data_IF_462788905770
#
_entry.id   IF_462788905770
#
_cell.length_a   1.000
_cell.length_b   1.000
_cell.length_c   1.000
_cell.angle_alpha   90.00
_cell.angle_beta   90.00
_cell.angle_gamma   90.00
#
_symmetry.space_group_name_H-M   'P 1'
#
loop_
_entity.id
_entity.type
_entity.pdbx_description
1 polymer ?
#
# COMPACT_ATOMS: atom_id res chain seq x y z
N UNK A 1 -3.35 -13.66 2.22
CA UNK A 1 -3.73 -15.04 2.79
C UNK A 1 -4.88 -15.29 1.60
N UNK A 2 -5.56 -16.38 1.55
CA UNK A 2 -6.20 -16.80 0.19
C UNK A 2 -7.25 -17.62 1.18
N UNK A 3 -8.49 -16.74 0.70
CA UNK A 3 -9.81 -18.23 1.86
C UNK A 3 -10.47 -19.44 1.08
N UNK A 4 -10.79 -20.20 1.89
CA UNK A 4 -10.99 -21.32 1.79
C UNK A 4 -12.12 -21.26 0.03
N UNK A 5 -12.00 -22.02 -0.26
CA UNK A 5 -12.57 -21.80 -1.78
C UNK A 5 -11.87 -21.15 -2.98
N UNK A 6 -11.00 -20.50 -2.53
CA UNK A 6 -10.80 -19.82 -3.55
C UNK A 6 -10.43 -20.24 -4.82
N UNK A 7 -9.87 -19.06 -5.83
CA UNK A 7 -9.60 -19.85 -7.10
C UNK A 7 -8.40 -20.89 -7.45
N UNK A 8 -8.03 -21.15 -8.46
CA UNK A 8 -6.57 -21.46 -8.84
C UNK A 8 -5.45 -20.74 -8.95
N UNK A 9 -5.76 -19.29 -9.16
CA UNK A 9 -5.24 -18.40 -9.75
C UNK A 9 -5.13 -17.49 -8.87
N UNK A 10 -6.04 -17.33 -7.86
CA UNK A 10 -6.08 -16.45 -6.52
C UNK A 10 -4.91 -17.36 -5.89
N UNK A 11 -4.63 -18.35 -5.88
CA UNK A 11 -3.41 -19.68 -5.07
C UNK A 11 -2.46 -19.16 -6.05
N UNK A 12 -1.93 -19.40 -7.31
CA UNK A 12 -1.10 -18.97 -7.97
C UNK A 12 -0.56 -17.60 -7.66
N UNK A 13 -1.54 -16.58 -7.85
CA UNK A 13 -1.11 -14.96 -7.08
C UNK A 13 -0.11 -15.26 -5.97
N UNK A 14 -0.46 -15.97 -5.08
CA UNK A 14 0.01 -15.94 -3.77
C UNK A 14 0.97 -16.77 -3.48
N UNK A 15 1.45 -17.71 -4.45
CA UNK A 15 2.22 -18.66 -4.57
C UNK A 15 3.37 -17.52 -4.61
N UNK A 16 3.35 -16.89 -5.91
CA UNK A 16 4.24 -16.25 -6.97
C UNK A 16 4.52 -15.00 -6.40
N UNK A 17 3.77 -14.59 -5.35
CA UNK A 17 4.20 -13.51 -3.84
C UNK A 17 5.11 -14.17 -2.83
N UNK A 18 4.80 -14.97 -2.30
CA UNK A 18 5.31 -15.69 -1.69
C UNK A 18 7.28 -16.49 -2.06
N UNK A 19 7.04 -16.46 -3.53
CA UNK A 19 8.49 -16.67 -3.96
C UNK A 19 9.47 -15.46 -4.13
N UNK A 20 8.53 -13.78 -4.70
CA UNK A 20 9.45 -12.90 -4.26
C UNK A 20 9.70 -12.47 -3.27
N UNK A 21 8.77 -12.42 -1.88
CA UNK A 21 9.25 -12.06 -0.44
C UNK A 21 10.60 -13.02 -0.37
N UNK A 22 10.14 -14.39 -0.44
CA UNK A 22 11.75 -15.05 -0.30
C UNK A 22 12.90 -14.97 -0.90
N UNK A 23 13.67 -14.34 -1.99
CA UNK A 23 14.01 -13.87 -2.58
C UNK A 23 14.76 -12.49 -2.32
N UNK A 24 14.02 -11.86 -1.29
CA UNK A 24 13.86 -10.30 -0.95
C UNK A 24 14.89 -10.42 0.40
N UNK A 25 15.00 -11.36 0.93
CA UNK A 25 15.17 -11.26 2.68
C UNK A 25 14.78 -10.38 4.01
N UNK A 26 16.14 -9.78 4.37
CA UNK A 26 15.23 -8.64 5.42
C UNK A 26 16.35 -7.40 5.09
N UNK A 27 15.14 -6.59 4.86
CA UNK A 27 15.97 -4.83 4.87
C UNK A 27 14.68 -4.01 5.24
N UNK A 28 15.50 -3.06 6.00
CA UNK A 28 14.88 -2.01 6.88
C UNK A 28 13.54 -1.49 6.44
N UNK A 29 13.58 -1.24 5.04
CA UNK A 29 12.40 -0.69 4.68
C UNK A 29 11.70 -0.77 3.46
N UNK A 30 11.78 -2.76 3.95
CA UNK A 30 11.07 -3.56 3.10
C UNK A 30 10.51 -4.31 4.23
N UNK A 31 8.59 -4.92 3.65
CA UNK A 31 8.38 -5.63 4.91
C UNK A 31 9.14 -6.96 4.65
N UNK A 32 9.26 -7.65 6.09
CA UNK A 32 9.72 -9.01 5.73
C UNK A 32 9.38 -10.18 6.05
N UNK A 33 8.70 -11.31 5.05
CA UNK A 33 8.63 -12.62 5.49
C UNK A 33 9.70 -13.05 6.60
N UNK A 34 8.39 -13.59 7.21
CA UNK A 34 8.39 -14.28 8.67
C UNK A 34 8.67 -16.08 8.30
N UNK A 35 7.66 -16.53 7.93
CA UNK A 35 7.43 -17.40 7.55
C UNK A 35 5.70 -17.71 6.52
N UNK A 36 5.69 -19.08 5.95
CA UNK A 36 4.22 -19.45 5.36
C UNK A 36 3.47 -20.59 5.74
N UNK A 37 2.41 -20.76 5.78
CA UNK A 37 1.48 -22.14 5.84
C UNK A 37 1.01 -22.30 4.35
N UNK A 38 1.63 -23.27 3.56
CA UNK A 38 1.07 -23.54 2.21
C UNK A 38 1.01 -25.17 2.05
N UNK A 39 1.19 -26.10 3.25
CA UNK A 39 1.30 -27.68 3.16
C UNK A 39 -0.29 -27.84 3.08
N UNK A 40 -1.04 -27.25 3.63
CA UNK A 40 -2.56 -26.94 3.56
C UNK A 40 -3.55 -25.88 3.72
N UNK A 41 -4.61 -25.91 2.99
CA UNK A 41 -5.38 -24.75 2.86
C UNK A 41 -6.09 -24.07 4.32
N UNK A 42 -6.40 -22.75 4.91
CA UNK A 42 -5.75 -21.96 3.56
C UNK A 42 -4.40 -21.51 3.94
N UNK A 43 -3.89 -20.49 2.36
CA UNK A 43 -2.67 -20.49 2.28
C UNK A 43 -2.39 -19.19 3.52
N UNK A 44 -1.63 -19.22 4.39
CA UNK A 44 -0.78 -17.96 5.00
C UNK A 44 0.52 -17.77 4.43
N UNK A 45 0.65 -16.39 4.83
CA UNK A 45 1.61 -15.45 4.46
C UNK A 45 1.80 -14.97 5.96
N UNK A 46 3.01 -15.19 6.50
CA UNK A 46 3.47 -14.65 8.11
C UNK A 46 4.42 -13.65 7.82
N UNK A 47 4.47 -11.91 7.77
CA UNK A 47 5.35 -10.95 7.66
C UNK A 47 5.22 -10.51 8.93
N UNK A 48 6.13 -9.62 9.15
CA UNK A 48 6.11 -8.58 10.31
C UNK A 48 5.19 -7.39 10.22
N UNK A 49 4.71 -7.37 11.46
CA UNK A 49 3.79 -6.30 12.07
C UNK A 49 4.21 -5.18 11.53
N UNK A 50 3.56 -3.69 11.03
CA UNK A 50 4.12 -2.53 10.74
C UNK A 50 2.38 -1.90 12.05
N UNK A 51 3.14 -1.20 12.51
CA UNK A 51 2.08 -0.60 13.27
C UNK A 51 0.71 0.21 13.07
N UNK A 52 1.50 1.50 12.42
CA UNK A 52 0.27 2.77 11.60
C UNK A 52 0.06 1.84 10.66
N UNK A 53 -0.04 0.72 10.06
CA UNK A 53 -0.65 0.34 8.46
C UNK A 53 -0.06 1.21 7.43
N UNK A 54 -1.24 1.26 6.90
CA UNK A 54 -1.14 1.77 5.28
C UNK A 54 -0.57 3.02 5.14
N UNK A 55 0.54 3.94 4.60
CA UNK A 55 0.47 5.41 4.12
C UNK A 55 -0.24 5.84 4.08
N UNK A 56 -0.99 5.67 2.84
CA UNK A 56 -2.37 6.37 2.20
C UNK A 56 -3.11 6.43 3.53
N UNK A 57 -3.35 5.97 4.19
CA UNK A 57 -4.56 5.58 5.49
C UNK A 57 -3.94 6.58 6.42
N UNK A 58 -2.62 6.59 6.99
CA UNK A 58 -1.91 7.72 8.00
C UNK A 58 -1.82 8.90 7.42
N UNK A 59 -1.20 9.35 6.06
CA UNK A 59 -1.52 10.54 5.63
C UNK A 59 -2.75 11.35 5.87
N UNK A 60 -4.14 10.76 4.95
CA UNK A 60 -5.14 11.01 5.54
C UNK A 60 -6.18 11.60 6.62
N UNK A 61 -5.70 10.43 7.43
CA UNK A 61 -5.81 10.70 9.01
C UNK A 61 -5.01 11.76 9.73
N UNK A 62 -3.96 12.01 9.51
CA UNK A 62 -3.37 13.44 9.93
C UNK A 62 -3.59 14.43 9.30
N UNK A 63 -3.84 14.71 7.72
CA UNK A 63 -4.69 15.39 7.15
C UNK A 63 -5.83 15.63 8.08
N UNK A 64 -6.81 15.18 8.24
CA UNK A 64 -8.06 15.55 9.29
C UNK A 64 -7.63 15.92 10.99
N UNK A 65 -6.63 15.50 11.59
CA UNK A 65 -6.55 16.14 12.81
C UNK A 65 -6.38 17.16 13.25
N UNK A 66 -5.19 17.54 12.00
CA UNK A 66 -4.82 19.10 11.74
C UNK A 66 -6.37 20.39 11.61
N UNK A 67 -7.10 19.74 11.68
CA UNK A 67 -8.39 20.37 11.56
C UNK A 67 -9.49 20.18 12.79
N UNK A 68 -8.73 19.60 13.96
CA UNK A 68 -9.49 19.69 15.13
C UNK A 68 -9.21 19.69 16.59
N UNK A 69 -7.50 19.42 16.82
CA UNK A 69 -6.95 19.51 17.83
C UNK A 69 -6.02 20.92 17.52
N UNK A 70 -5.80 21.80 18.15
CA UNK A 70 -4.88 22.30 18.61
C UNK A 70 -4.12 22.69 20.06
N UNK A 71 -4.08 21.20 20.53
CA UNK A 71 -4.17 21.35 22.19
C UNK A 71 -3.33 19.93 22.50
N UNK A 72 -2.68 19.54 21.80
CA UNK A 72 -1.52 18.50 22.07
C UNK A 72 -0.22 18.29 22.26
N UNK A 73 0.60 18.38 23.54
CA UNK A 73 2.42 18.85 23.02
C UNK A 73 2.44 17.09 22.31
N UNK A 74 3.63 17.46 21.51
CA UNK A 74 3.11 16.87 19.52
C UNK A 74 4.29 15.99 19.48
N UNK A 75 4.77 14.44 20.25
CA UNK A 75 5.71 13.80 19.40
C UNK A 75 4.78 13.15 18.17
N UNK A 76 3.94 12.70 18.18
CA UNK A 76 2.93 12.31 17.28
C UNK A 76 2.40 13.08 16.21
N UNK A 77 2.91 14.84 15.97
CA UNK A 77 2.47 15.15 14.62
C UNK A 77 3.29 14.87 13.66
N UNK A 78 2.33 14.84 12.78
CA UNK A 78 3.44 14.62 11.16
C UNK A 78 3.62 15.90 10.82
N UNK A 79 4.97 15.81 10.69
CA UNK A 79 6.08 16.97 10.24
C UNK A 79 6.28 17.03 8.93
N UNK A 80 6.32 17.88 8.41
CA UNK A 80 7.71 18.60 7.04
C UNK A 80 8.46 17.23 6.89
N UNK A 81 9.44 17.24 8.04
CA UNK A 81 10.41 16.51 8.24
C UNK A 81 9.83 14.93 7.97
N UNK A 82 9.02 14.47 8.22
CA UNK A 82 8.55 12.63 8.42
C UNK A 82 8.14 12.74 6.95
N UNK A 83 7.63 13.62 6.03
CA UNK A 83 7.20 13.71 4.50
C UNK A 83 8.18 13.07 3.87
N UNK A 84 9.04 13.96 3.98
CA UNK A 84 11.08 14.17 3.50
C UNK A 84 11.36 12.42 3.55
N UNK A 85 11.34 12.20 5.07
CA UNK A 85 11.45 10.43 5.60
C UNK A 85 10.68 9.21 5.14
N UNK A 86 9.53 9.61 4.83
CA UNK A 86 8.97 8.56 4.05
C UNK A 86 9.71 8.52 2.73
N UNK A 87 9.54 9.81 1.80
CA UNK A 87 10.51 9.45 0.33
C UNK A 87 11.59 8.65 0.19
N UNK A 88 12.49 9.40 1.74
CA UNK A 88 13.57 8.64 1.82
C UNK A 88 13.66 7.18 2.01
N UNK A 89 12.83 6.33 2.65
CA UNK A 89 13.04 5.13 3.14
C UNK A 89 11.92 4.08 2.16
N UNK A 90 11.50 5.05 1.06
CA UNK A 90 10.88 4.21 -0.03
C UNK A 90 11.89 4.18 -0.99
N UNK A 91 12.64 4.95 -1.18
CA UNK A 91 14.00 5.11 -2.38
C UNK A 91 15.11 3.96 -2.09
N UNK A 92 15.22 3.67 -0.20
CA UNK A 92 16.27 2.89 -0.35
C UNK A 92 15.87 1.39 -0.36
N UNK A 93 14.27 1.45 -0.14
CA UNK A 93 13.26 -0.23 -0.35
C UNK A 93 13.63 -0.17 -1.83
N UNK A 94 12.90 0.91 -2.59
CA UNK A 94 13.16 0.63 -4.27
C UNK A 94 14.40 -0.18 -5.07
N UNK A 95 15.74 1.06 -4.21
CA UNK A 95 16.68 0.73 -4.58
C UNK A 95 17.77 -0.92 -4.43
N UNK A 96 17.21 -0.99 -2.85
CA UNK A 96 17.25 -2.79 -2.37
C UNK A 96 16.62 -3.66 -3.05
N UNK A 97 15.17 -3.27 -3.79
CA UNK A 97 14.37 -4.30 -4.52
C UNK A 97 14.95 -4.49 -6.12
N UNK A 98 15.56 -3.16 -6.76
CA UNK A 98 16.46 -2.70 -8.04
C UNK A 98 17.70 -3.88 -8.05
N UNK A 99 18.33 -3.96 -6.74
CA UNK A 99 19.47 -4.60 -6.40
C UNK A 99 19.19 -6.30 -6.80
N UNK A 100 17.83 -6.63 -6.22
CA UNK A 100 17.61 -7.76 -5.98
C UNK A 100 16.54 -8.46 -7.39
N UNK A 101 16.75 -7.78 -8.62
CA UNK A 101 16.08 -7.37 -9.68
C UNK A 101 14.69 -7.65 -9.79
N UNK A 102 14.25 -7.01 -8.78
CA UNK A 102 12.64 -7.38 -8.46
C UNK A 102 12.00 -5.77 -9.09
N UNK A 103 10.52 -5.81 -9.82
CA UNK A 103 10.12 -4.72 -9.90
C UNK A 103 8.79 -4.67 -9.87
N UNK A 104 8.47 -3.89 -8.82
CA UNK A 104 7.63 -4.34 -7.65
C UNK A 104 6.20 -4.10 -8.45
N UNK A 105 6.10 -3.19 -9.96
CA UNK A 105 4.75 -2.81 -10.22
C UNK A 105 3.29 -1.98 -9.70
N UNK A 106 3.46 -2.42 -8.68
CA UNK A 106 2.54 -1.88 -7.89
C UNK A 106 2.38 -0.29 -6.37
N UNK A 107 4.07 0.23 -7.07
CA UNK A 107 4.55 0.88 -5.92
C UNK A 107 3.61 2.68 -5.81
N UNK A 108 2.83 2.28 -4.84
CA UNK A 108 1.90 3.62 -4.00
C UNK A 108 1.64 3.57 -2.83
N UNK A 109 1.03 4.63 -2.40
CA UNK A 109 1.00 4.88 -0.90
C UNK A 109 -0.17 3.92 0.04
N UNK A 110 -1.14 3.41 -1.26
CA UNK A 110 -1.58 2.07 -0.38
C UNK A 110 -0.81 0.53 -0.14
N UNK A 111 0.77 0.74 -0.63
CA UNK A 111 1.13 -0.42 -0.59
C UNK A 111 2.72 -0.12 0.26
N UNK A 112 2.59 0.77 1.17
CA UNK A 112 3.49 0.97 1.93
C UNK A 112 3.19 1.28 2.91
N UNK A 113 3.56 0.78 3.65
CA UNK A 113 3.68 0.55 5.43
C UNK A 113 4.32 1.79 6.40
N UNK A 114 4.02 2.00 7.63
CA UNK A 114 4.56 3.14 8.65
C UNK A 114 4.61 2.59 9.95
N UNK A 115 6.04 2.16 10.15
CA UNK A 115 6.11 1.41 11.14
C UNK A 115 6.12 2.58 12.92
N UNK A 116 6.06 2.00 14.25
CA UNK A 116 6.05 3.29 15.13
C UNK A 116 6.88 4.14 15.27
N UNK A 117 8.34 4.24 14.70
CA UNK A 117 8.78 5.40 14.54
C UNK A 117 8.99 6.13 13.14
N UNK A 118 8.02 6.29 12.29
CA UNK A 118 7.74 6.66 11.61
C UNK A 118 8.49 6.57 10.08
N UNK A 119 8.98 5.29 10.10
CA UNK A 119 9.87 4.60 9.10
C UNK A 119 8.74 3.72 7.88
N UNK A 120 9.24 4.27 6.57
CA UNK A 120 8.36 3.45 5.69
C UNK A 120 9.08 2.00 5.33
N UNK A 121 8.02 1.54 5.13
CA UNK A 121 8.25 -0.32 4.42
C UNK A 121 7.60 -0.60 3.45
N UNK A 122 7.89 -0.59 2.54
CA UNK A 122 7.69 -1.25 0.74
C UNK A 122 6.54 -2.84 0.83
N UNK A 123 5.50 -3.02 0.68
CA UNK A 123 4.46 -4.08 0.84
C UNK A 123 3.61 -4.86 -0.29
N UNK A 124 3.12 -5.41 -0.56
CA UNK A 124 2.05 -5.86 -1.20
C UNK A 124 2.83 -6.39 -2.89
N UNK A 125 3.74 -7.67 -2.66
CA UNK A 125 4.21 -7.79 -3.57
C UNK A 125 3.26 -8.59 -4.76
N UNK A 126 2.49 -8.83 -4.64
CA UNK A 126 1.57 -9.59 -5.57
C UNK A 126 1.20 -9.45 -7.04
N UNK A 127 1.86 -8.43 -7.44
CA UNK A 127 2.02 -7.57 -8.59
C UNK A 127 3.22 -7.78 -9.55
N UNK A 128 4.43 -7.77 -8.13
CA UNK A 128 5.77 -7.85 -8.27
C UNK A 128 6.43 -9.07 -9.57
N UNK A 129 7.62 -8.99 -10.06
CA UNK A 129 8.39 -9.70 -11.13
C UNK A 129 9.38 -9.82 -10.98
N UNK A 130 10.55 -10.80 -10.90
CA UNK A 130 11.50 -11.18 -10.84
C UNK A 130 12.05 -11.08 -12.11
N UNK A 131 13.05 -10.23 -13.08
CA UNK A 131 13.45 -9.95 -14.36
C UNK A 131 15.22 -10.22 -14.15
N UNK A 132 15.70 -11.14 -13.10
CA UNK A 132 17.16 -11.77 -13.30
C UNK A 132 17.60 -12.36 -14.46
N UNK A 133 16.92 -13.27 -14.96
CA UNK A 133 16.69 -13.97 -15.92
C UNK A 133 16.20 -13.52 -17.47
N UNK A 134 15.93 -12.57 -17.38
CA UNK A 134 15.03 -11.81 -18.54
C UNK A 134 15.62 -10.67 -19.46
N UNK A 135 16.73 -9.74 -18.15
CA UNK A 135 17.50 -8.77 -18.96
C UNK A 135 16.91 -7.48 -18.45
N UNK A 136 16.43 -7.49 -17.45
CA UNK A 136 16.49 -5.93 -16.88
C UNK A 136 14.84 -5.56 -16.85
N UNK A 137 14.13 -6.15 -17.96
CA UNK A 137 12.75 -6.17 -18.65
C UNK A 137 11.54 -7.08 -17.84
N UNK A 138 10.17 -6.91 -17.86
CA UNK A 138 9.46 -7.78 -17.85
C UNK A 138 8.20 -6.99 -19.03
N UNK A 139 7.79 -7.42 -19.95
CA UNK A 139 6.99 -7.53 -21.10
C UNK A 139 5.95 -8.66 -20.32
N UNK A 140 4.79 -7.70 -20.23
CA UNK A 140 3.06 -8.47 -19.71
C UNK A 140 2.42 -8.80 -20.97
N UNK A 141 2.36 -10.64 -21.10
CA UNK A 141 1.29 -10.77 -22.29
C UNK A 141 -0.22 -10.20 -21.55
N UNK A 142 -1.11 -9.92 -22.18
CA UNK A 142 -2.52 -9.84 -21.91
C UNK A 142 -3.07 -10.75 -21.12
N UNK A 143 -2.92 -10.67 -19.92
CA UNK A 143 -3.90 -10.93 -18.74
C UNK A 143 -4.80 -10.09 -18.23
N UNK A 144 -5.95 -11.12 -17.76
CA UNK A 144 -7.28 -10.36 -17.29
C UNK A 144 -6.75 -10.46 -15.70
N UNK A 145 -6.55 -8.30 -15.50
CA UNK A 145 -5.97 -7.81 -14.32
C UNK A 145 -6.49 -6.21 -13.86
N UNK A 146 -7.14 -5.96 -13.14
CA UNK A 146 -6.58 -4.40 -13.01
C UNK A 146 -5.71 -4.29 -13.12
N UNK A 147 -4.89 -2.83 -13.80
CA UNK A 147 -3.95 -2.34 -13.27
C UNK A 147 -3.85 -1.28 -12.54
N UNK A 148 -3.02 -0.55 -12.07
CA UNK A 148 -2.89 1.01 -11.24
C UNK A 148 -3.13 1.96 -12.35
N UNK A 149 -3.93 1.97 -13.20
CA UNK A 149 -3.36 3.02 -14.47
C UNK A 149 -2.76 4.25 -13.77
N UNK A 150 -3.28 4.90 -13.07
CA UNK A 150 -2.71 6.42 -12.11
C UNK A 150 -1.35 6.30 -12.03
N UNK A 151 -0.65 5.37 -11.81
CA UNK A 151 0.80 4.87 -11.14
C UNK A 151 1.76 4.79 -12.45
N UNK A 152 1.05 4.19 -13.00
CA UNK A 152 1.66 3.57 -14.70
C UNK A 152 2.86 4.58 -15.34
N UNK A 153 3.83 4.22 -15.59
CA UNK A 153 4.69 4.80 -16.61
C UNK A 153 3.95 4.63 -18.02
N UNK A 154 4.41 5.82 -18.97
CA UNK A 154 4.12 5.75 -20.45
C UNK A 154 3.89 4.37 -21.07
N UNK A 155 5.11 3.69 -20.76
CA UNK A 155 5.67 2.56 -21.84
C UNK A 155 4.99 1.78 -21.02
N UNK A 156 4.66 1.47 -20.04
CA UNK A 156 4.00 0.37 -19.39
C UNK A 156 2.56 0.51 -19.61
N UNK A 157 1.84 1.58 -19.60
CA UNK A 157 0.25 1.82 -19.94
C UNK A 157 0.24 1.61 -21.52
N UNK A 158 1.08 1.61 -22.38
CA UNK A 158 0.95 1.63 -23.85
C UNK A 158 1.75 0.27 -24.85
N UNK A 159 2.61 -0.45 -24.01
CA UNK A 159 3.60 -1.28 -24.50
C UNK A 159 3.46 -2.21 -23.94
N UNK A 160 3.09 -2.23 -22.08
CA UNK A 160 2.96 -3.59 -21.01
C UNK A 160 4.38 -3.68 -20.62
N UNK A 161 5.41 -2.75 -20.98
CA UNK A 161 6.67 -2.70 -20.71
C UNK A 161 7.09 -2.36 -19.19
N UNK A 162 7.37 -3.01 -18.44
CA UNK A 162 7.60 -2.83 -17.27
C UNK A 162 9.13 -3.31 -16.65
N UNK A 163 9.97 -2.25 -16.25
CA UNK A 163 11.56 -1.91 -15.73
C UNK A 163 11.62 -1.19 -14.23
N UNK A 164 12.57 -1.50 -13.90
CA UNK A 164 13.15 -0.60 -12.32
C UNK A 164 12.83 1.42 -12.79
N UNK A 165 12.80 1.60 -14.29
CA UNK A 165 12.47 2.89 -14.36
C UNK A 165 11.44 3.25 -14.44
N UNK A 166 10.41 2.45 -14.86
CA UNK A 166 8.98 2.08 -14.90
C UNK A 166 8.47 2.39 -13.07
N UNK A 167 9.59 1.57 -12.03
CA UNK A 167 8.92 1.90 -10.63
C UNK A 167 9.54 3.15 -10.58
N UNK A 168 10.45 3.88 -10.86
CA UNK A 168 10.74 5.01 -10.51
C UNK A 168 9.94 6.41 -10.81
N UNK A 169 8.99 6.14 -12.16
CA UNK A 169 7.69 6.98 -12.47
C UNK A 169 6.94 6.85 -11.27
N UNK A 170 6.16 5.04 -11.09
CA UNK A 170 5.06 5.06 -9.70
C UNK A 170 5.79 6.05 -9.04
N UNK A 171 7.57 5.54 -8.52
CA UNK A 171 7.80 6.31 -7.12
C UNK A 171 7.36 8.20 -7.06
N UNK A 172 7.55 8.69 -8.58
CA UNK A 172 7.33 9.87 -8.80
C UNK A 172 5.57 10.14 -8.26
N UNK A 173 4.81 9.60 -8.35
CA UNK A 173 3.43 9.51 -8.22
C UNK A 173 3.34 9.64 -6.81
N UNK A 174 3.89 8.52 -6.15
CA UNK A 174 3.85 8.45 -4.51
C UNK A 174 4.80 9.79 -3.84
N UNK A 175 5.30 10.15 -4.63
CA UNK A 175 5.95 11.29 -3.61
C UNK A 175 4.94 12.33 -3.67
N UNK A 176 4.31 12.54 -5.25
CA UNK A 176 3.27 13.44 -5.02
C UNK A 176 2.27 13.01 -4.39
N UNK A 177 1.57 11.87 -4.00
CA UNK A 177 0.54 11.66 -3.16
C UNK A 177 0.72 12.00 -1.35
N UNK A 178 2.70 11.24 -1.20
CA UNK A 178 2.97 12.01 0.19
C UNK A 178 2.87 13.40 0.11
N UNK A 179 3.11 14.61 -0.42
CA UNK A 179 3.12 15.86 -0.42
C UNK A 179 1.65 16.15 -0.15
N UNK A 180 0.81 15.60 -0.77
CA UNK A 180 -0.60 15.84 -1.25
C UNK A 180 -1.20 15.32 0.30
N UNK A 181 -0.60 14.77 1.06
CA UNK A 181 -1.18 14.11 1.89
C UNK A 181 -2.50 13.19 1.48
N UNK A 182 -1.79 11.94 1.04
CA UNK A 182 -2.71 11.04 0.13
C UNK A 182 -4.16 11.31 -0.40
N UNK A 183 -3.90 12.51 -1.32
CA UNK A 183 -4.97 12.90 -2.46
C UNK A 183 -4.73 11.65 -3.70
N UNK A 184 -6.17 11.67 -4.42
CA UNK A 184 -5.92 10.74 -5.74
C UNK A 184 -5.36 11.54 -6.51
N UNK A 185 -4.18 11.10 -7.50
CA UNK A 185 -3.27 11.37 -8.57
C UNK A 185 -4.17 11.35 -9.35
N UNK A 186 -4.63 12.61 -10.40
CA UNK A 186 -5.37 12.63 -11.08
C UNK A 186 -6.75 12.98 -11.18
N UNK A 187 -7.32 13.66 -9.81
CA UNK A 187 -8.29 13.46 -9.06
C UNK A 187 -10.09 13.68 -10.23
N UNK A 188 -9.58 14.36 -11.02
CA UNK A 188 -10.71 14.63 -11.80
C UNK A 188 -10.94 13.77 -13.50
N UNK A 189 -9.78 13.01 -13.48
CA UNK A 189 -9.87 11.69 -14.55
C UNK A 189 -9.82 10.37 -14.40
N UNK A 190 -10.68 10.11 -15.59
CA UNK A 190 -10.82 8.30 -15.48
C UNK A 190 -9.79 7.94 -16.00
N UNK A 191 -9.57 6.72 -15.65
CA UNK A 191 -8.44 5.84 -16.45
C UNK A 191 -8.09 5.85 -17.47
N UNK A 192 -8.74 6.23 -18.95
CA UNK A 192 -8.78 6.15 -20.14
C UNK A 192 -8.33 7.27 -20.72
N UNK A 193 -8.99 8.24 -19.72
CA UNK A 193 -8.38 9.93 -20.11
C UNK A 193 -6.79 10.40 -19.14
N UNK A 194 -6.63 9.55 -18.26
CA UNK A 194 -5.24 9.42 -17.90
C UNK A 194 -4.39 9.25 -18.62
N UNK A 195 -4.87 7.75 -19.33
CA UNK A 195 -3.85 7.44 -20.51
C UNK A 195 -3.59 7.88 -21.44
N UNK A 196 -4.20 8.72 -22.05
CA UNK A 196 -4.18 9.44 -22.89
C UNK A 196 -3.80 10.89 -22.38
N UNK A 197 -4.09 11.70 -21.62
CA UNK A 197 -3.12 12.81 -21.07
C UNK A 197 -1.31 12.42 -20.80
N UNK A 198 -1.62 11.20 -20.45
CA UNK A 198 0.26 11.33 -19.42
C UNK A 198 0.59 10.60 -20.66
N UNK A 199 0.03 10.08 -21.89
CA UNK A 199 1.17 10.12 -22.87
C UNK A 199 1.49 10.87 -23.69
N UNK A 200 0.38 11.91 -24.12
CA UNK A 200 0.25 13.58 -24.44
C UNK A 200 0.98 14.29 -23.83
N UNK A 201 2.00 13.35 -23.06
CA UNK A 201 2.82 14.80 -21.61
C UNK A 201 2.34 15.30 -20.78
N UNK A 202 1.24 15.13 -20.72
CA UNK A 202 0.85 15.92 -19.16
C UNK A 202 1.24 15.27 -17.94
N UNK A 203 1.76 15.97 -16.87
CA UNK A 203 2.04 15.82 -15.74
C UNK A 203 0.98 16.34 -14.76
N UNK A 204 1.25 15.86 -13.40
CA UNK A 204 0.64 16.97 -12.38
C UNK A 204 1.84 17.92 -11.75
N UNK A 205 0.79 18.65 -11.79
CA UNK A 205 1.21 20.03 -11.49
C UNK A 205 1.67 19.83 -9.43
N UNK A 206 2.75 21.14 -9.89
CA UNK A 206 3.93 21.31 -8.50
C UNK A 206 2.16 21.81 -7.15
N UNK A 207 2.39 21.05 -5.87
CA UNK A 207 1.08 21.70 -5.15
C UNK A 207 1.86 22.65 -4.52
N UNK A 208 1.12 24.09 -4.67
CA UNK A 208 1.81 25.15 -4.13
C UNK A 208 2.32 25.43 -2.91
N UNK A 209 1.85 24.45 -1.76
CA UNK A 209 2.67 23.84 -0.44
C UNK A 209 3.76 23.35 -1.01
N UNK A 210 4.53 22.78 -1.72
CA UNK A 210 5.64 21.83 -1.66
C UNK A 210 6.26 22.61 -2.18
N UNK A 211 7.53 22.99 -1.83
CA UNK A 211 8.69 23.73 -2.12
C UNK A 211 9.55 23.12 -3.59
N UNK A 212 10.04 23.77 -4.41
CA UNK A 212 10.56 23.46 -5.70
C UNK A 212 11.54 22.46 -5.56
N UNK A 213 12.59 22.62 -4.29
CA UNK A 213 13.57 21.67 -3.89
C UNK A 213 12.97 20.10 -4.40
N UNK A 214 11.75 19.68 -3.46
CA UNK A 214 11.54 18.61 -3.41
C UNK A 214 11.05 18.38 -4.80
N UNK A 215 10.09 19.58 -4.97
CA UNK A 215 9.19 19.13 -6.53
C UNK A 215 10.27 18.69 -7.57
N UNK A 216 11.26 19.45 -7.98
CA UNK A 216 12.51 18.79 -8.87
C UNK A 216 13.10 17.48 -8.86
N UNK A 217 12.62 17.33 -7.27
CA UNK A 217 13.02 15.52 -7.26
C UNK A 217 11.96 14.51 -8.71
N UNK A 218 11.15 14.91 -7.80
CA UNK A 218 9.60 14.42 -7.77
C UNK A 218 9.27 14.36 -9.80
N UNK A 219 9.60 15.50 -10.16
CA UNK A 219 8.90 15.71 -11.86
C UNK A 219 10.12 15.11 -12.70
N UNK A 220 11.47 15.18 -12.07
CA UNK A 220 12.67 14.22 -12.76
C UNK A 220 12.30 13.05 -13.01
N UNK A 221 11.80 11.88 -12.10
CA UNK A 221 10.71 10.71 -12.31
C UNK A 221 9.76 10.76 -13.32
N UNK A 222 9.56 11.65 -14.03
CA UNK A 222 8.38 11.65 -14.87
C UNK A 222 8.63 11.74 -16.23
N UNK A 223 10.15 12.11 -16.25
CA UNK A 223 10.59 12.15 -18.04
C UNK A 223 9.92 11.12 -18.83
N UNK A 224 10.02 12.07 -19.99
CA UNK A 224 9.23 10.60 -21.09
C UNK A 224 10.29 9.39 -21.55
N UNK A 225 11.52 9.78 -21.30
CA UNK A 225 12.88 8.98 -21.66
C UNK A 225 12.82 7.93 -20.66
N UNK A 226 12.51 6.63 -20.25
CA UNK A 226 12.82 5.91 -19.09
C UNK A 226 14.80 6.07 -18.66
N UNK A 227 15.47 6.56 -19.82
CA UNK A 227 16.44 6.44 -19.57
C UNK A 227 17.00 7.85 -18.62
N UNK A 228 16.35 8.50 -19.15
CA UNK A 228 16.88 10.07 -18.01
C UNK A 228 16.23 10.32 -16.97
N UNK A 229 15.62 9.27 -16.46
CA UNK A 229 14.66 9.28 -14.93
C UNK A 229 15.72 8.53 -14.42
N UNK A 230 15.76 9.19 -13.26
CA UNK A 230 17.12 9.04 -12.43
C UNK A 230 16.85 7.70 -11.99
N UNK A 231 17.82 7.03 -11.29
CA UNK A 231 18.17 5.64 -10.72
C UNK A 231 17.24 6.13 -8.76
N UNK A 232 16.95 4.94 -8.77
CA UNK A 232 16.54 4.99 -6.74
C UNK A 232 18.59 5.04 -6.09
N UNK A 233 19.19 4.78 -6.49
CA UNK A 233 20.47 5.29 -6.22
C UNK A 233 20.55 6.51 -5.71
N UNK A 234 20.53 6.90 -6.87
CA UNK A 234 20.31 8.47 -6.88
C UNK A 234 19.74 9.04 -6.53
N UNK A 235 18.31 9.28 -6.26
CA UNK A 235 16.92 9.41 -5.50
C UNK A 235 17.30 9.43 -4.09
N UNK A 236 17.85 8.14 -3.78
CA UNK A 236 18.30 8.05 -2.35
C UNK A 236 19.26 9.02 -2.09
N UNK A 237 20.45 9.10 -2.80
CA UNK A 237 21.27 10.23 -2.79
C UNK A 237 20.52 11.60 -2.15
N UNK A 238 19.73 11.92 -3.30
CA UNK A 238 19.09 13.19 -3.13
C UNK A 238 18.38 13.82 -2.79
N UNK A 239 17.80 13.16 -2.01
CA UNK A 239 16.49 12.70 -0.73
C UNK A 239 17.26 13.09 0.21
N UNK A 240 18.08 11.81 0.86
CA UNK A 240 19.38 12.40 1.83
C UNK A 240 20.12 13.64 2.10
N UNK A 241 20.26 14.51 0.75
CA UNK A 241 20.74 15.83 1.19
C UNK A 241 19.80 16.87 1.55
N UNK A 242 18.50 16.80 1.17
CA UNK A 242 17.46 17.41 1.15
C UNK A 242 17.43 17.35 3.02
N UNK A 243 17.25 15.97 3.21
CA UNK A 243 16.82 16.14 4.72
C UNK A 243 18.02 16.48 5.57
N UNK A 244 19.30 17.01 5.33
CA UNK A 244 20.13 16.81 6.13
C UNK A 244 20.13 18.79 5.98
N UNK A 245 20.00 19.08 4.93
CA UNK A 245 19.96 20.56 4.53
C UNK A 245 18.43 21.40 5.28
N UNK A 246 17.65 20.52 5.85
CA UNK A 246 16.18 20.90 6.26
C UNK A 246 16.72 21.31 7.71
N UNK A 247 18.04 20.77 8.37
CA UNK A 247 18.07 20.55 9.59
C UNK A 247 18.17 22.16 10.18
N UNK A 248 18.48 22.88 9.90
CA UNK A 248 18.54 24.27 10.03
C UNK A 248 17.14 25.14 10.15
N UNK A 249 15.92 24.95 10.19
CA UNK A 249 15.08 25.19 10.54
C UNK A 249 13.81 25.42 9.04
N UNK A 250 14.07 24.49 8.32
CA UNK A 250 12.70 24.69 6.94
C UNK A 250 12.49 23.12 6.49
N UNK A 251 11.47 23.07 6.24
CA UNK A 251 10.76 21.70 5.84
C UNK A 251 10.31 22.31 4.46
N UNK A 252 10.62 20.88 3.42
CA UNK A 252 10.02 21.25 2.16
C UNK A 252 8.62 21.42 1.64
N UNK A 253 7.54 21.00 2.83
CA UNK A 253 6.25 20.56 2.94
C UNK A 253 5.46 21.55 3.88
N UNK A 254 5.26 22.79 3.04
CA UNK A 254 4.16 24.00 4.15
C UNK A 254 3.01 23.35 4.44
N UNK A 255 2.77 22.52 5.71
CA UNK A 255 1.46 22.13 6.58
C UNK A 255 0.41 23.01 6.62
N UNK A 256 0.81 24.06 6.84
CA UNK A 256 -0.35 25.44 7.36
C UNK A 256 -0.78 25.80 6.13
N UNK A 257 0.01 25.93 5.05
CA UNK A 257 -0.87 26.31 3.87
C UNK A 257 -1.66 25.14 2.95
N UNK A 258 -1.40 24.24 3.43
CA UNK A 258 -1.96 22.94 2.88
C UNK A 258 -3.44 23.04 3.74
N UNK A 259 -4.03 23.16 4.62
CA UNK A 259 -4.87 23.16 5.64
C UNK A 259 -6.05 24.26 4.80
N UNK A 260 -5.35 25.59 4.32
CA UNK A 260 -6.54 26.03 3.94
C UNK A 260 -6.68 26.31 2.17
N UNK A 261 -6.24 25.05 1.71
CA UNK A 261 -6.08 24.87 0.07
C UNK A 261 -7.64 23.41 0.12
N UNK A 262 -8.77 23.71 -0.58
CA UNK A 262 -9.90 23.31 -0.72
C UNK A 262 -9.95 22.61 -1.81
N UNK A 263 -8.39 22.26 -2.81
CA UNK A 263 -7.53 21.91 -3.58
C UNK A 263 -7.12 20.50 -4.23
N UNK A 264 -6.96 19.77 -2.98
CA UNK A 264 -6.93 18.55 -3.10
C UNK A 264 -8.21 17.58 -2.84
N UNK A 265 -8.83 16.50 -3.49
CA UNK A 265 -9.54 15.95 -3.28
C UNK A 265 -8.78 14.27 -3.25
N UNK A 266 -9.70 13.68 -2.24
CA UNK A 266 -9.50 12.22 -1.96
C UNK A 266 -10.85 12.00 -1.89
N UNK A 267 -11.05 10.19 -3.09
CA UNK A 267 -12.65 9.57 -2.55
C UNK A 267 -12.21 8.79 -1.33
N UNK A 268 -13.30 8.84 -0.13
CA UNK A 268 -13.24 7.51 0.97
C UNK A 268 -13.92 6.43 0.73
N UNK A 269 -14.66 6.02 -0.68
CA UNK A 269 -14.99 5.13 -1.01
C UNK A 269 -13.96 4.35 -1.71
N UNK A 270 -12.72 4.26 -1.95
CA UNK A 270 -11.86 3.86 -2.23
C UNK A 270 -11.05 3.01 -1.22
N UNK A 271 -11.20 3.41 -0.32
CA UNK A 271 -10.62 3.36 1.45
C UNK A 271 -11.18 1.77 1.97
N UNK A 272 -12.75 1.63 1.53
CA UNK A 272 -13.26 -0.05 1.58
C UNK A 272 -13.08 -1.26 0.57
N UNK A 273 -12.73 -2.28 1.31
CA UNK A 273 -12.69 -3.35 0.57
C UNK A 273 -14.01 -3.40 0.05
N UNK A 274 -13.76 -3.97 -1.38
CA UNK A 274 -14.72 -3.96 -2.46
C UNK A 274 -15.99 -5.24 -1.55
N UNK A 275 -17.11 -4.54 -1.02
CA UNK A 275 -18.05 -5.75 -0.76
C UNK A 275 -19.33 -5.50 -1.89
N UNK A 276 -18.50 -6.86 -2.46
CA UNK A 276 -19.60 -7.39 -3.41
C UNK A 276 -20.28 -8.41 -2.60
N UNK A 277 -21.16 -8.74 -2.33
CA UNK A 277 -22.00 -10.03 -1.84
C UNK A 277 -22.05 -10.36 -0.52
N UNK A 278 -22.91 -8.87 0.14
CA UNK A 278 -23.61 -9.54 1.23
C UNK A 278 -25.59 -9.62 0.98
N UNK A 279 -25.40 -11.01 0.57
CA UNK A 279 -26.74 -11.70 0.78
C UNK A 279 -27.01 -12.25 2.63
N UNK A 280 -28.69 -11.39 2.50
CA UNK A 280 -29.33 -11.75 3.37
C UNK A 280 -29.46 -12.91 4.31
N UNK A 281 -28.68 -13.15 5.51
CA UNK A 281 -29.54 -14.24 6.61
C UNK A 281 -29.93 -13.58 7.27
N UNK A 282 -30.98 -14.50 7.65
CA UNK A 282 -32.23 -14.47 8.57
C UNK A 282 -31.90 -14.83 10.06
N UNK A 283 -31.92 -14.05 10.92
CA UNK A 283 -31.68 -14.38 12.31
C UNK A 283 -33.11 -15.51 12.80
N UNK A 284 -32.73 -16.88 13.18
CA UNK A 284 -33.66 -16.83 14.20
C UNK A 284 -32.79 -17.01 15.39
N UNK A 285 -32.68 -16.45 16.45
CA UNK A 285 -32.62 -16.23 17.97
C UNK A 285 -33.55 -17.50 18.73
N UNK A 286 -32.84 -18.06 19.09
CA UNK A 286 -33.46 -18.86 20.07
C UNK A 286 -32.43 -18.40 21.71
N UNK A 287 -33.99 -18.16 22.33
CA UNK A 287 -33.39 -16.98 23.98
C UNK A 287 -32.95 -18.69 25.10
N UNK A 288 -32.46 -18.75 25.94
CA UNK A 288 -32.63 -19.71 26.71
C UNK A 288 -33.01 -18.55 28.20
N UNK A 289 -34.56 -19.22 28.85
CA UNK A 289 -35.08 -18.25 29.85
C UNK A 289 -35.03 -19.21 31.70
N UNK A 290 -34.29 -19.24 32.14
CA UNK A 290 -34.71 -19.82 33.66
C UNK A 290 -35.95 -19.93 33.77
N UNK A 291 -36.09 -20.94 34.27
CA UNK A 291 -36.87 -21.44 35.66
C UNK A 291 -37.02 -22.38 36.63
N UNK A 292 -36.99 -21.94 38.01
CA UNK A 292 -36.97 -22.68 39.47
C UNK A 292 -37.71 -23.91 39.41
N UNK A 293 -37.12 -24.85 40.30
CA UNK A 293 -37.40 -25.79 41.13
C UNK A 293 -39.30 -25.83 41.70
N UNK A 294 -40.44 -26.75 41.94
CA UNK A 294 -40.18 -28.05 42.80
C UNK A 294 -40.98 -28.94 43.18
N UNK A 295 -40.63 -30.11 43.74
CA UNK A 295 -41.94 -30.87 44.38
C UNK A 295 -41.99 -32.49 43.50
N UNK A 296 -42.15 -33.68 44.33
CA UNK A 296 -42.74 -34.55 43.64
C UNK A 296 -42.07 -35.91 43.96
N UNK A 297 -42.73 -36.93 44.85
CA UNK A 297 -42.08 -37.86 45.49
C UNK A 297 -42.58 -38.98 44.63
N UNK A 298 -42.36 -40.22 44.33
CA UNK A 298 -42.72 -41.76 44.80
C UNK A 298 -42.27 -42.26 43.68
N UNK A 299 -41.25 -43.75 44.52
CA UNK A 299 -41.68 -45.11 44.68
C UNK A 299 -41.75 -46.16 44.21
N UNK A 300 -41.11 -46.97 43.74
CA UNK A 300 -40.74 -48.11 43.59
C UNK A 300 -41.48 -49.10 42.25
N UNK A 301 -40.99 -50.24 41.55
CA UNK A 301 -40.76 -51.57 41.41
C UNK A 301 -39.92 -51.89 40.01
N UNK A 302 -38.72 -52.68 40.84
CA UNK A 302 -38.91 -54.52 40.90
C UNK A 302 -39.53 -54.92 39.66
N UNK A 303 -38.53 -55.92 39.74
CA UNK A 303 -38.60 -57.49 38.99
C UNK A 303 -38.25 -57.08 37.22
N UNK A 304 -38.23 -58.07 35.79
CA UNK A 304 -37.05 -59.45 36.62
C UNK A 304 -37.00 -60.24 35.05
N UNK A 305 -35.62 -60.84 34.98
CA UNK A 305 -35.50 -62.17 34.27
C UNK A 305 -35.80 -62.81 32.55
N UNK A 306 -34.31 -62.98 32.21
CA UNK A 306 -34.47 -64.08 30.86
C UNK A 306 -35.27 -63.82 29.52
N UNK A 307 -34.46 -63.59 28.67
CA UNK A 307 -34.28 -65.21 27.38
C UNK A 307 -33.48 -64.98 26.72
N UNK A 308 -32.56 -65.79 26.57
CA UNK A 308 -31.91 -66.00 25.36
C UNK A 308 -30.72 -65.66 24.71
#
# INVERSE_FOLDING_TARGET
>A
MVKEGASSHEKEDLLRELEIMQQLGSHANVVTLLGCCTEKEPYLLIMEYVMYGKLLAFLRDHRTRQHYYNFSEDSDALTSRDLTIFAYCVARGMEYLGSKGIIHRDLAARNVLVDHNKMCKIADFGMSRSVRETGDMYEQQQTKGALPIRWMAPESLHYRIFTHKSDVWSFGILMWEIVTLGSTPYPTMGAREVMRCVRDGYRLERPGHCRIELFRVISRCWNADPNKRPDFAALRYEIGALIEASKDGGGYVDLESFAESNKYSYNRSEDQPSQHHRHHHNNHHHNPGSTSATLGSDIAADEEVMNM
#
